data_IF_487076636331
#
_entry.id   IF_487076636331
#
_cell.length_a   1.000
_cell.length_b   1.000
_cell.length_c   1.000
_cell.angle_alpha   90.00
_cell.angle_beta   90.00
_cell.angle_gamma   90.00
#
_symmetry.space_group_name_H-M   'P 1'
#
loop_
_entity.id
_entity.type
_entity.pdbx_description
1 polymer ?
#
# COMPACT_ATOMS: atom_id res chain seq x y z
N UNK A 1 61.39 -17.14 -56.93
CA UNK A 1 60.03 -17.44 -55.80
C UNK A 1 59.87 -16.80 -54.84
N UNK A 2 58.66 -16.33 -55.37
CA UNK A 2 58.48 -15.20 -54.71
C UNK A 2 56.94 -15.45 -53.30
N UNK A 3 57.43 -14.75 -52.11
CA UNK A 3 56.68 -14.75 -50.63
C UNK A 3 55.23 -13.47 -50.60
N UNK A 4 54.30 -14.24 -51.48
CA UNK A 4 53.24 -13.17 -51.10
C UNK A 4 53.01 -13.04 -49.69
N UNK A 5 53.07 -11.36 -49.36
CA UNK A 5 52.54 -11.31 -47.85
C UNK A 5 51.15 -11.03 -48.18
N UNK A 6 50.21 -11.65 -47.45
CA UNK A 6 48.77 -11.44 -46.78
C UNK A 6 48.02 -12.16 -46.15
N UNK A 7 47.94 -12.42 -44.82
CA UNK A 7 46.99 -12.29 -44.14
C UNK A 7 46.85 -11.77 -42.61
N UNK A 8 46.65 -10.76 -42.45
CA UNK A 8 46.63 -9.88 -41.02
C UNK A 8 45.11 -10.45 -40.94
N UNK A 9 44.83 -11.42 -40.29
CA UNK A 9 43.13 -11.77 -39.26
C UNK A 9 42.84 -10.56 -38.29
N UNK A 10 42.77 -9.29 -38.80
CA UNK A 10 41.77 -8.60 -37.61
C UNK A 10 41.28 -9.17 -36.46
N UNK A 11 41.78 -9.85 -35.53
CA UNK A 11 40.78 -9.95 -34.46
C UNK A 11 40.50 -9.43 -33.95
N UNK A 12 38.82 -8.76 -34.12
CA UNK A 12 37.71 -8.01 -33.65
C UNK A 12 37.20 -8.58 -32.44
N UNK A 13 38.02 -7.97 -31.23
CA UNK A 13 37.64 -8.84 -29.53
C UNK A 13 36.14 -7.40 -29.52
N UNK A 14 34.71 -8.25 -29.71
CA UNK A 14 33.97 -7.42 -29.13
C UNK A 14 33.73 -7.26 -27.68
N UNK A 15 34.09 -6.67 -26.88
CA UNK A 15 34.11 -6.34 -25.96
C UNK A 15 32.54 -5.72 -25.50
N UNK A 16 31.73 -6.52 -24.93
CA UNK A 16 30.88 -6.69 -24.62
C UNK A 16 30.42 -5.66 -23.07
N UNK A 17 30.35 -4.93 -23.20
CA UNK A 17 29.73 -4.06 -22.06
C UNK A 17 28.80 -4.36 -21.12
N UNK A 18 28.90 -5.49 -19.92
CA UNK A 18 28.17 -5.67 -19.29
C UNK A 18 27.78 -4.36 -18.13
N UNK A 19 26.81 -3.70 -18.46
CA UNK A 19 26.27 -2.52 -18.23
C UNK A 19 26.17 -3.26 -16.22
N UNK A 20 26.08 -2.67 -15.26
CA UNK A 20 25.86 -3.16 -14.15
C UNK A 20 24.52 -2.97 -13.89
N UNK A 21 23.49 -4.08 -13.31
CA UNK A 21 22.55 -4.15 -12.87
C UNK A 21 22.36 -3.70 -11.94
N UNK A 22 22.01 -2.36 -11.43
CA UNK A 22 22.17 -1.84 -10.37
C UNK A 22 21.10 -2.52 -9.46
N UNK A 23 20.93 -3.06 -8.38
CA UNK A 23 19.74 -3.85 -8.03
C UNK A 23 19.15 -2.32 -7.07
N UNK A 24 18.30 -2.04 -7.70
CA UNK A 24 17.82 -1.01 -6.90
C UNK A 24 17.08 -1.75 -5.50
N UNK A 25 17.48 -1.37 -4.17
CA UNK A 25 17.07 -2.16 -2.88
C UNK A 25 15.59 -1.45 -2.85
N UNK A 26 14.63 -2.35 -3.29
CA UNK A 26 12.90 -1.90 -3.02
C UNK A 26 12.89 -1.40 -1.64
N UNK A 27 12.61 -0.17 -1.72
CA UNK A 27 12.32 0.40 -0.08
C UNK A 27 10.77 0.45 0.50
N UNK A 28 11.00 -0.43 1.12
CA UNK A 28 9.88 -0.73 1.84
C UNK A 28 8.23 0.40 1.50
N UNK A 29 7.36 0.30 0.77
CA UNK A 29 6.32 1.71 1.19
C UNK A 29 6.30 1.99 2.97
N UNK A 30 6.33 3.24 3.26
CA UNK A 30 5.93 3.75 4.36
C UNK A 30 5.41 4.31 4.45
N UNK A 31 4.05 3.58 5.80
CA UNK A 31 2.89 4.36 5.86
C UNK A 31 2.81 4.87 7.85
N UNK A 32 2.40 5.97 7.85
CA UNK A 32 2.02 6.61 8.97
C UNK A 32 0.78 6.44 9.71
N UNK A 33 0.44 5.53 10.61
CA UNK A 33 -0.78 5.55 11.22
C UNK A 33 -1.18 6.11 12.44
N UNK A 34 -2.50 6.67 12.38
CA UNK A 34 -3.00 7.24 13.53
C UNK A 34 -4.37 6.65 14.52
N UNK A 35 -3.91 5.72 15.33
CA UNK A 35 -4.87 5.35 16.27
C UNK A 35 -5.17 5.68 17.93
N UNK A 36 -6.24 5.31 18.08
CA UNK A 36 -6.49 4.92 19.54
C UNK A 36 -5.62 4.24 20.17
N UNK A 37 -4.60 4.19 21.19
CA UNK A 37 -3.72 3.52 21.87
C UNK A 37 -4.63 2.52 22.06
N UNK A 38 -6.03 2.12 22.71
CA UNK A 38 -6.05 1.19 23.33
C UNK A 38 -6.86 0.33 22.10
N UNK A 39 -7.10 0.89 21.20
CA UNK A 39 -7.45 -0.43 19.94
C UNK A 39 -6.66 -1.41 19.32
N UNK A 40 -6.76 -2.02 19.56
CA UNK A 40 -6.65 -3.74 19.48
C UNK A 40 -6.38 -4.32 18.21
N UNK A 41 -7.20 -4.45 17.65
CA UNK A 41 -7.49 -4.94 16.10
C UNK A 41 -6.62 -3.57 15.19
N UNK A 42 -6.37 -2.16 15.56
CA UNK A 42 -6.03 -1.31 14.98
C UNK A 42 -4.50 -2.18 14.87
N UNK A 43 -3.82 -2.70 15.93
CA UNK A 43 -2.13 -3.17 16.35
C UNK A 43 -2.34 -4.18 15.75
N UNK A 44 -3.36 -5.02 15.19
CA UNK A 44 -3.22 -6.47 14.63
C UNK A 44 -2.87 -6.02 13.29
N UNK A 45 -3.99 -4.93 13.18
CA UNK A 45 -3.89 -4.86 11.74
C UNK A 45 -2.41 -3.74 11.09
N UNK A 46 -1.95 -3.14 11.95
CA UNK A 46 -0.21 -2.89 12.00
C UNK A 46 0.73 -3.70 11.82
N UNK A 47 0.17 -5.10 12.53
CA UNK A 47 1.48 -6.24 12.21
C UNK A 47 1.17 -7.20 11.09
N UNK A 48 -0.34 -6.84 10.32
CA UNK A 48 -0.09 -7.45 8.94
C UNK A 48 0.32 -6.43 8.01
N UNK A 49 0.60 -5.11 8.19
CA UNK A 49 1.44 -4.86 7.15
C UNK A 49 2.92 -4.65 7.39
N UNK A 50 3.40 -5.04 8.39
CA UNK A 50 4.96 -5.15 8.70
C UNK A 50 5.09 -6.32 8.33
N UNK A 51 4.60 -7.37 8.41
CA UNK A 51 4.39 -9.10 7.77
C UNK A 51 4.68 -8.48 6.24
N UNK A 52 3.75 -7.73 5.96
CA UNK A 52 3.67 -7.78 4.46
C UNK A 52 4.72 -6.85 3.64
N UNK A 53 5.84 -6.10 4.96
CA UNK A 53 6.77 -5.90 4.05
C UNK A 53 6.50 -3.97 4.11
N UNK A 54 5.27 -3.53 5.04
CA UNK A 54 5.64 -2.28 4.60
C UNK A 54 6.54 -1.92 6.23
N UNK A 55 6.73 -0.43 6.07
CA UNK A 55 7.37 0.48 6.83
C UNK A 55 6.66 1.50 7.66
N UNK A 56 6.18 0.56 9.14
CA UNK A 56 4.82 1.38 9.70
C UNK A 56 5.45 2.02 10.66
N UNK A 57 4.88 3.03 10.66
CA UNK A 57 5.01 4.45 11.82
C UNK A 57 3.55 4.77 12.88
N UNK A 58 3.53 4.81 14.21
CA UNK A 58 2.57 5.12 14.88
C UNK A 58 2.61 6.41 15.76
N UNK A 59 1.42 6.81 15.31
CA UNK A 59 0.73 8.14 16.14
C UNK A 59 -0.39 7.80 16.83
N UNK A 60 -0.20 7.65 18.50
CA UNK A 60 -1.44 7.50 19.54
C UNK A 60 -2.37 9.07 19.28
N UNK A 61 -3.28 9.25 18.82
CA UNK A 61 -4.63 10.17 19.18
C UNK A 61 -5.57 9.63 20.07
N UNK A 62 -6.36 10.45 20.50
CA UNK A 62 -7.46 10.09 21.02
C UNK A 62 -9.18 10.85 20.75
N UNK A 63 -9.87 10.18 20.93
CA UNK A 63 -10.92 10.83 20.33
C UNK A 63 -11.36 11.50 19.39
N UNK A 64 -11.50 12.94 19.62
CA UNK A 64 -11.79 13.98 18.89
C UNK A 64 -10.98 14.55 17.91
N UNK A 65 -9.47 14.41 18.11
CA UNK A 65 -8.60 14.38 17.77
C UNK A 65 -8.53 13.73 16.58
N UNK A 66 -8.63 11.85 16.53
CA UNK A 66 -8.42 11.01 15.69
C UNK A 66 -9.35 11.70 14.63
N UNK A 67 -10.75 12.16 15.05
CA UNK A 67 -11.61 12.53 14.17
C UNK A 67 -11.44 13.41 13.14
N UNK A 68 -11.15 14.57 14.00
CA UNK A 68 -10.60 15.71 13.61
C UNK A 68 -9.71 15.60 12.14
N UNK A 69 -8.63 14.94 12.80
CA UNK A 69 -7.49 14.67 11.68
C UNK A 69 -7.86 13.74 10.42
N UNK A 70 -9.28 12.85 10.63
CA UNK A 70 -9.86 12.68 9.50
C UNK A 70 -9.91 13.69 8.41
N UNK A 71 -11.47 14.23 9.18
CA UNK A 71 -12.64 15.31 8.69
C UNK A 71 -11.07 16.38 7.88
N UNK A 72 -9.94 16.81 8.71
CA UNK A 72 -9.13 17.87 8.27
C UNK A 72 -8.52 17.02 6.83
N UNK A 73 -8.16 15.19 6.84
CA UNK A 73 -7.40 14.58 5.26
C UNK A 73 -8.65 14.11 4.46
N UNK A 74 -10.01 14.53 4.40
CA UNK A 74 -11.03 14.39 3.43
C UNK A 74 -12.05 13.12 3.70
N UNK A 75 -11.75 12.45 4.53
CA UNK A 75 -12.60 11.31 4.91
C UNK A 75 -13.59 11.37 5.69
N UNK A 76 -14.68 10.87 4.48
CA UNK A 76 -16.11 11.13 4.76
C UNK A 76 -16.77 10.41 6.26
N UNK A 77 -17.34 11.29 6.66
CA UNK A 77 -17.89 10.38 8.34
C UNK A 77 -18.62 9.14 7.69
N UNK A 78 -19.19 8.60 6.79
CA UNK A 78 -19.80 7.16 6.73
C UNK A 78 -18.64 6.50 6.23
N UNK A 79 -17.40 7.10 5.65
CA UNK A 79 -16.38 5.75 5.24
C UNK A 79 -15.27 5.77 6.70
N UNK A 80 -15.48 6.42 8.20
CA UNK A 80 -14.61 6.51 9.74
C UNK A 80 -14.59 5.58 9.78
N UNK A 81 -13.52 4.72 10.39
CA UNK A 81 -13.42 3.63 11.26
C UNK A 81 -12.17 3.82 12.09
N UNK A 82 -11.65 3.03 12.31
CA UNK A 82 -11.00 2.83 13.82
C UNK A 82 -9.59 3.70 14.06
N UNK A 83 -8.79 3.79 12.56
CA UNK A 83 -7.41 4.30 12.76
C UNK A 83 -7.42 5.05 10.95
N UNK A 84 -6.69 5.45 10.55
CA UNK A 84 -5.96 6.43 9.81
C UNK A 84 -4.83 6.19 9.44
N UNK A 85 -4.45 5.71 8.31
CA UNK A 85 -2.93 5.72 7.85
C UNK A 85 -2.75 6.58 6.63
N UNK A 86 -1.45 6.81 6.46
CA UNK A 86 -1.24 8.05 5.41
C UNK A 86 0.05 7.37 4.83
N UNK A 87 0.03 7.05 3.43
CA UNK A 87 0.96 6.68 2.32
C UNK A 87 1.41 7.27 1.50
N UNK A 88 2.75 7.36 0.53
CA UNK A 88 2.26 8.39 -0.78
C UNK A 88 1.61 9.81 -1.38
N UNK A 89 0.97 10.40 0.19
CA UNK A 89 -0.41 11.29 0.20
C UNK A 89 -1.75 10.41 -0.33
N UNK A 90 -2.07 9.35 -0.04
CA UNK A 90 -2.92 8.60 -0.03
C UNK A 90 -3.51 8.50 1.32
N UNK A 91 -5.06 8.71 1.64
CA UNK A 91 -4.96 8.28 2.80
C UNK A 91 -5.97 6.49 2.71
N UNK A 92 -5.47 5.52 4.23
CA UNK A 92 -5.89 4.44 4.69
C UNK A 92 -7.13 4.40 5.70
N UNK A 93 -8.20 4.04 5.17
CA UNK A 93 -8.82 4.24 6.34
C UNK A 93 -9.49 3.27 6.73
N UNK A 94 -9.56 2.75 8.27
CA UNK A 94 -9.85 1.34 8.56
C UNK A 94 -8.92 -0.25 8.21
N UNK A 95 -9.81 -1.28 8.15
CA UNK A 95 -8.93 -2.31 7.85
C UNK A 95 -8.70 -2.76 6.09
N UNK A 96 -8.12 -2.27 5.66
CA UNK A 96 -7.93 -2.26 4.45
C UNK A 96 -6.72 -3.35 4.12
N UNK A 97 -6.62 -4.38 2.87
CA UNK A 97 -5.65 -4.95 3.11
C UNK A 97 -4.64 -4.88 2.29
N UNK A 98 -3.53 -5.36 2.68
CA UNK A 98 -1.82 -5.00 2.07
C UNK A 98 -2.18 -4.93 0.48
N UNK A 99 -3.00 -5.99 0.23
CA UNK A 99 -2.56 -6.45 -1.32
C UNK A 99 -3.89 -4.69 -2.37
N UNK A 100 -4.54 -4.35 -2.01
CA UNK A 100 -5.54 -3.00 -1.93
C UNK A 100 -4.49 -1.49 -1.85
N UNK A 101 -3.81 -2.03 -0.42
CA UNK A 101 -2.72 -0.66 -0.52
C UNK A 101 -1.52 -0.88 -2.18
N UNK A 102 -1.35 -2.04 -2.27
CA UNK A 102 -0.34 -2.03 -3.42
C UNK A 102 -0.72 -1.48 -4.68
N UNK A 103 -2.19 -2.18 -4.90
CA UNK A 103 -2.82 -1.92 -5.89
C UNK A 103 -2.79 0.32 -6.27
N UNK A 104 -3.61 0.23 -5.17
CA UNK A 104 -3.66 2.00 -5.29
C UNK A 104 -2.14 2.71 -5.79
N UNK A 105 -1.30 2.08 -4.42
CA UNK A 105 0.23 2.71 -5.13
C UNK A 105 0.60 2.37 -6.58
N UNK A 106 0.62 1.38 -7.00
CA UNK A 106 0.57 0.78 -8.63
C UNK A 106 -0.44 1.75 -9.28
N UNK A 107 -1.42 1.90 -9.09
CA UNK A 107 -2.71 2.42 -9.79
C UNK A 107 -2.63 4.32 -10.23
N UNK A 108 -2.28 4.53 -9.09
CA UNK A 108 -2.47 6.16 -8.84
C UNK A 108 -3.18 6.70 -8.85
N UNK A 109 -4.99 6.51 -8.96
CA UNK A 109 -5.54 7.06 -9.01
C UNK A 109 -5.94 8.58 -8.47
N UNK A 110 -6.53 9.61 -9.03
CA UNK A 110 -6.70 11.02 -8.55
C UNK A 110 -7.87 11.01 -7.64
N UNK A 111 -7.62 10.24 -6.14
CA UNK A 111 -8.25 9.98 -4.79
C UNK A 111 -8.10 10.93 -3.64
N UNK A 112 -8.72 10.51 -2.64
CA UNK A 112 -8.23 11.01 -1.46
C UNK A 112 -7.44 9.96 -1.26
N UNK A 113 -7.72 8.34 -1.11
CA UNK A 113 -7.51 7.32 -0.90
C UNK A 113 -8.43 5.91 -0.75
N UNK A 114 -8.38 5.12 0.47
CA UNK A 114 -9.22 3.71 0.41
C UNK A 114 -9.80 3.75 1.69
N UNK A 115 -10.97 3.33 1.82
CA UNK A 115 -11.84 3.11 3.06
C UNK A 115 -12.59 0.99 3.25
N UNK A 116 -12.27 1.08 4.46
CA UNK A 116 -13.26 -0.11 4.94
C UNK A 116 -13.89 0.67 5.68
N UNK A 117 -15.44 1.05 6.01
CA UNK A 117 -16.10 1.33 6.67
C UNK A 117 -16.24 0.56 7.73
N UNK A 118 -16.84 0.94 8.47
CA UNK A 118 -17.07 -0.14 9.96
C UNK A 118 -15.81 -1.32 10.46
N UNK A 119 -15.87 -2.27 10.86
CA UNK A 119 -15.19 -3.08 11.06
C UNK A 119 -15.48 -4.39 10.71
N UNK A 120 -15.78 -4.89 9.34
CA UNK A 120 -16.18 -6.36 9.34
C UNK A 120 -14.97 -7.26 9.82
N UNK A 121 -16.07 -8.40 10.00
CA UNK A 121 -15.22 -9.86 10.82
C UNK A 121 -14.21 -10.58 9.62
N UNK A 122 -13.30 -10.65 9.48
CA UNK A 122 -12.49 -11.40 8.55
C UNK A 122 -12.03 -10.69 7.77
N UNK A 123 -11.77 -8.92 8.04
CA UNK A 123 -10.79 -8.25 7.39
C UNK A 123 -9.61 -8.01 8.01
N UNK A 124 -8.85 -7.51 7.58
CA UNK A 124 -7.32 -7.76 7.65
C UNK A 124 -6.73 -7.58 9.33
N UNK A 125 -7.06 -8.08 10.83
CA UNK A 125 -6.95 -7.74 11.96
C UNK A 125 -8.13 -7.69 13.03
N UNK A 126 -9.11 -8.30 11.77
CA UNK A 126 -10.79 -8.35 12.67
C UNK A 126 -11.16 -9.78 12.76
N UNK A 127 -9.95 -10.62 13.41
CA UNK A 127 -10.93 -11.82 13.15
C UNK A 127 -10.26 -12.60 11.71
N UNK A 128 -10.81 -14.43 11.95
CA UNK A 128 -9.71 -15.24 10.63
C UNK A 128 -10.39 -15.07 9.77
N UNK A 129 -9.50 -15.30 8.60
CA UNK A 129 -10.09 -14.81 7.02
C UNK A 129 -10.86 -15.66 6.47
N UNK A 130 -11.04 -16.77 7.34
CA UNK A 130 -11.94 -18.21 6.83
C UNK A 130 -13.47 -17.86 7.24
N UNK A 131 -13.52 -16.47 8.34
CA UNK A 131 -15.03 -16.58 8.60
C UNK A 131 -15.42 -15.25 8.52
N UNK A 132 -15.11 -14.44 6.98
CA UNK A 132 -14.81 -13.34 6.63
C UNK A 132 -16.40 -13.11 6.61
N UNK A 133 -17.05 -12.27 6.52
CA UNK A 133 -17.67 -11.21 6.20
C UNK A 133 -17.69 -10.70 4.93
N UNK A 134 -18.72 -10.42 3.77
CA UNK A 134 -18.56 -10.07 2.92
C UNK A 134 -18.51 -8.16 3.21
N UNK A 135 -17.35 -8.23 2.32
CA UNK A 135 -17.11 -6.36 2.70
C UNK A 135 -16.88 -5.62 1.27
N UNK A 136 -16.58 -4.76 1.16
CA UNK A 136 -16.48 -3.57 0.23
C UNK A 136 -15.07 -2.52 0.90
N UNK A 137 -13.79 -2.76 -0.02
CA UNK A 137 -12.91 -1.68 0.00
C UNK A 137 -13.69 -0.48 -0.97
N UNK A 138 -13.69 0.71 -0.11
CA UNK A 138 -14.26 1.63 -1.14
C UNK A 138 -13.29 3.34 -1.67
N UNK A 139 -12.87 3.71 -3.07
CA UNK A 139 -12.32 4.48 -3.38
C UNK A 139 -12.86 5.76 -2.51
N UNK A 140 -11.94 6.71 -2.25
CA UNK A 140 -12.38 7.60 -1.71
C UNK A 140 -11.95 9.09 -2.78
N UNK A 141 -13.13 9.52 -3.36
CA UNK A 141 -12.96 10.48 -4.80
C UNK A 141 -12.09 12.21 -3.82
N UNK A 142 -11.86 12.74 -4.89
CA UNK A 142 -11.83 14.42 -4.37
C UNK A 142 -12.68 14.97 -3.73
N UNK A 143 -14.22 14.78 -4.74
CA UNK A 143 -15.12 15.73 -4.17
C UNK A 143 -16.32 14.93 -3.80
N UNK A 144 -15.13 14.05 -2.87
CA UNK A 144 -16.33 13.17 -1.74
C UNK A 144 -17.27 11.76 -1.97
N UNK A 145 -16.52 11.88 -3.16
CA UNK A 145 -17.61 10.48 -3.73
C UNK A 145 -17.04 9.72 -3.55
N UNK A 146 -17.28 8.23 -3.19
CA UNK A 146 -16.91 6.96 -3.11
C UNK A 146 -17.46 5.90 -4.11
N UNK A 147 -16.57 4.79 -4.80
CA UNK A 147 -16.99 3.88 -5.23
C UNK A 147 -16.39 2.26 -5.03
N UNK A 148 -16.70 1.59 -5.02
CA UNK A 148 -15.95 0.00 -4.82
C UNK A 148 -15.17 -0.43 -5.56
N UNK A 149 -14.11 -0.31 -4.89
CA UNK A 149 -12.28 -0.07 -5.45
C UNK A 149 -12.38 -2.09 -5.63
N UNK A 150 -12.67 -2.83 -4.75
CA UNK A 150 -12.34 -4.17 -4.40
C UNK A 150 -13.78 -5.06 -3.54
N UNK A 151 -14.17 -5.93 -4.18
CA UNK A 151 -15.42 -6.50 -3.31
C UNK A 151 -14.46 -7.97 -3.41
N UNK A 152 -14.81 -8.10 -1.90
CA UNK A 152 -14.38 -9.17 -1.07
C UNK A 152 -15.57 -10.23 -0.33
N UNK A 153 -15.59 -11.10 -1.11
CA UNK A 153 -17.23 -11.58 -0.83
C UNK A 153 -16.96 -12.63 0.58
N UNK A 154 -18.27 -13.51 1.66
CA UNK A 154 -17.92 -14.06 2.54
C UNK A 154 -17.04 -15.31 2.39
N UNK A 155 -16.58 -15.61 3.43
CA UNK A 155 -15.64 -16.97 3.06
C UNK A 155 -16.65 -18.22 3.71
#
# INVERSE_FOLDING_TARGET
MTLTRRSLLACSASFAAAAPFAARAETKPAIHVMKDPNCGCCSAWIEILENEGFAVTTERSLGTLLIKYKQDNGIPQNMASCHTGKIEGYMIEGHVPPADIRKLLAERPDAIGLAVPGMPYGSPGMGPESERDAYDVYLIGRDGSSEVFTHYEAA
#
